data_IF_371098614830
#
_entry.id   IF_371098614830
#
_cell.length_a   1.000
_cell.length_b   1.000
_cell.length_c   1.000
_cell.angle_alpha   90.00
_cell.angle_beta   90.00
_cell.angle_gamma   90.00
#
_symmetry.space_group_name_H-M   'P 1'
#
loop_
_entity.id
_entity.type
_entity.pdbx_description
1 polymer ?
#
# COMPACT_ATOMS: atom_id res chain seq x y z
N UNK A 1 -13.51 -19.89 1.61
CA UNK A 1 -12.46 -20.59 2.62
C UNK A 1 -11.17 -20.14 1.79
N UNK A 2 -10.58 -20.24 0.22
CA UNK A 2 -9.49 -19.56 -0.36
C UNK A 2 -9.54 -17.75 -0.05
N UNK A 3 -10.64 -17.52 0.26
CA UNK A 3 -10.04 -15.91 0.21
C UNK A 3 -9.90 -15.13 1.56
N UNK A 4 -10.63 -16.09 3.17
CA UNK A 4 -9.83 -16.12 3.96
C UNK A 4 -8.57 -16.28 4.05
N UNK A 5 -8.00 -17.14 3.55
CA UNK A 5 -6.47 -17.60 3.88
C UNK A 5 -5.81 -17.02 2.68
N UNK A 6 -6.00 -15.97 2.25
CA UNK A 6 -5.24 -14.85 1.52
C UNK A 6 -4.79 -14.10 2.28
N UNK A 7 -6.54 -13.79 3.32
CA UNK A 7 -6.44 -12.04 3.83
C UNK A 7 -5.31 -12.57 4.91
N UNK A 8 -5.27 -13.51 5.77
CA UNK A 8 -4.47 -14.24 7.00
C UNK A 8 -2.88 -13.72 6.81
N UNK A 9 -2.67 -14.75 5.28
CA UNK A 9 -1.27 -14.72 4.69
C UNK A 9 -0.64 -13.43 4.33
N UNK A 10 -1.60 -12.50 3.55
CA UNK A 10 -1.32 -11.31 3.91
C UNK A 10 -0.99 -10.57 4.54
N UNK A 11 -1.53 -10.75 5.66
CA UNK A 11 -1.85 -9.91 6.68
C UNK A 11 -0.36 -10.10 7.70
N UNK A 12 0.06 -11.69 7.69
CA UNK A 12 1.30 -11.93 8.21
C UNK A 12 2.42 -11.81 7.35
N UNK A 13 2.49 -11.60 6.25
CA UNK A 13 3.45 -11.00 5.33
C UNK A 13 3.75 -9.65 5.81
N UNK A 14 2.90 -8.82 5.89
CA UNK A 14 2.48 -7.50 6.28
C UNK A 14 3.45 -7.57 7.57
N UNK A 15 3.27 -8.54 8.85
CA UNK A 15 4.03 -8.10 9.67
C UNK A 15 5.32 -8.95 10.40
N UNK A 16 5.66 -9.98 9.67
CA UNK A 16 6.71 -11.11 9.61
C UNK A 16 7.88 -11.09 8.56
N UNK A 17 7.40 -10.37 7.17
CA UNK A 17 8.17 -10.67 6.06
C UNK A 17 9.11 -9.30 5.28
N UNK A 18 10.16 -8.91 5.65
CA UNK A 18 11.18 -7.75 5.19
C UNK A 18 12.53 -8.14 4.44
N UNK A 19 12.11 -8.94 3.16
CA UNK A 19 12.63 -9.17 2.27
C UNK A 19 12.31 -8.95 0.90
N UNK A 20 13.68 -8.90 -0.37
CA UNK A 20 12.75 -9.02 -1.35
C UNK A 20 11.62 -10.02 -1.74
N UNK A 21 10.69 -10.06 -2.74
CA UNK A 21 9.40 -11.40 -3.03
C UNK A 21 10.49 -12.89 -2.84
N UNK A 22 9.85 -14.43 -2.13
CA UNK A 22 10.33 -15.16 -1.74
C UNK A 22 10.77 -16.09 -3.09
N UNK A 23 11.90 -16.32 -3.54
CA UNK A 23 11.65 -17.14 -4.73
C UNK A 23 10.90 -18.46 -4.53
N UNK A 24 10.42 -18.58 -5.48
CA UNK A 24 9.84 -20.55 -5.15
C UNK A 24 11.06 -21.41 -5.74
N UNK A 25 10.54 -22.34 -4.84
CA UNK A 25 11.08 -23.48 -5.31
C UNK A 25 10.76 -24.08 -6.65
N UNK A 26 11.33 -24.81 -7.76
CA UNK A 26 10.98 -26.02 -8.81
C UNK A 26 9.68 -26.47 -8.37
N UNK A 27 8.66 -26.01 -8.72
CA UNK A 27 6.97 -26.64 -8.83
C UNK A 27 6.45 -26.03 -7.64
N UNK A 28 6.81 -25.07 -6.51
CA UNK A 28 6.46 -24.19 -5.45
C UNK A 28 5.54 -22.94 -6.26
N UNK A 29 4.36 -23.08 -5.64
CA UNK A 29 3.70 -21.80 -5.72
C UNK A 29 4.23 -20.54 -4.69
N UNK A 30 4.10 -19.39 -5.45
CA UNK A 30 4.78 -18.44 -4.81
C UNK A 30 4.07 -18.14 -3.67
N UNK A 31 2.62 -18.72 -3.15
CA UNK A 31 1.73 -18.22 -1.85
C UNK A 31 2.85 -19.30 -0.53
N UNK A 32 3.28 -20.62 -1.33
CA UNK A 32 4.01 -21.65 -0.61
C UNK A 32 5.29 -20.85 -0.13
N UNK A 33 5.91 -20.25 -1.22
CA UNK A 33 7.53 -20.26 -0.98
C UNK A 33 7.73 -18.66 -0.01
N UNK A 34 6.38 -17.97 0.13
CA UNK A 34 5.96 -17.04 1.17
C UNK A 34 5.58 -17.54 2.40
N UNK A 35 4.73 -18.67 2.87
CA UNK A 35 4.35 -19.32 3.78
C UNK A 35 5.52 -19.98 4.55
N UNK A 36 5.90 -20.45 3.84
CA UNK A 36 7.78 -21.07 4.24
C UNK A 36 8.64 -20.23 4.94
N UNK A 37 8.65 -18.96 4.06
CA UNK A 37 9.27 -17.96 5.13
C UNK A 37 8.92 -17.55 6.13
N UNK A 38 7.51 -16.78 5.91
CA UNK A 38 6.62 -16.56 7.26
C UNK A 38 6.89 -17.49 8.43
N UNK A 39 7.28 -19.31 8.35
CA UNK A 39 6.93 -19.96 8.98
C UNK A 39 8.18 -19.85 9.98
N UNK A 40 9.75 -19.80 8.74
CA UNK A 40 10.95 -19.73 9.68
C UNK A 40 10.93 -18.50 10.43
N UNK A 41 10.46 -17.30 10.05
CA UNK A 41 10.78 -15.78 10.50
C UNK A 41 10.08 -15.56 12.19
N UNK A 42 8.71 -16.23 11.67
CA UNK A 42 7.99 -15.78 13.02
C UNK A 42 7.72 -17.51 13.43
N UNK A 43 8.59 -17.94 14.91
CA UNK A 43 8.06 -18.83 15.46
C UNK A 43 6.84 -18.49 16.51
N UNK A 44 6.04 -19.41 16.19
CA UNK A 44 4.81 -18.89 16.88
C UNK A 44 3.32 -19.42 16.41
N UNK A 45 3.30 -18.91 14.64
CA UNK A 45 2.17 -18.81 13.85
C UNK A 45 1.66 -20.66 13.88
N UNK A 46 0.54 -20.78 14.03
CA UNK A 46 -0.23 -21.80 13.56
C UNK A 46 -1.31 -21.02 11.91
N UNK A 47 -0.13 -21.25 10.89
CA UNK A 47 -1.17 -21.80 9.82
C UNK A 47 -1.57 -22.83 9.53
N UNK A 48 -2.91 -22.95 9.84
CA UNK A 48 -3.36 -23.90 9.19
C UNK A 48 -3.41 -24.25 7.80
N UNK A 49 -2.59 -25.29 7.23
CA UNK A 49 -3.24 -25.91 6.17
C UNK A 49 -3.77 -26.90 5.88
N UNK A 50 -5.28 -26.10 5.43
CA UNK A 50 -6.29 -27.39 5.00
C UNK A 50 -5.92 -27.97 4.23
N UNK A 51 -5.40 -29.20 4.42
CA UNK A 51 -5.35 -30.42 3.63
C UNK A 51 -6.04 -31.55 4.16
N UNK A 52 -6.99 -31.75 3.87
CA UNK A 52 -7.82 -33.01 3.90
C UNK A 52 -6.87 -34.38 3.90
N UNK A 53 -6.79 -35.58 4.91
CA UNK A 53 -6.74 -36.71 5.11
C UNK A 53 -5.17 -37.12 4.29
N UNK A 54 -4.36 -38.22 4.65
CA UNK A 54 -4.64 -39.23 5.74
C UNK A 54 -3.66 -40.05 5.24
N UNK A 55 -3.12 -40.96 6.12
CA UNK A 55 -2.30 -42.04 6.27
C UNK A 55 -1.10 -42.07 6.21
N UNK A 56 0.01 -42.21 7.20
CA UNK A 56 1.18 -42.57 8.24
C UNK A 56 2.11 -43.71 6.72
N UNK A 57 3.17 -43.35 6.80
CA UNK A 57 3.77 -44.70 6.24
C UNK A 57 5.25 -43.75 5.55
N UNK A 58 6.15 -44.11 6.60
CA UNK A 58 7.91 -44.59 6.49
C UNK A 58 8.82 -44.24 5.39
N UNK A 59 9.99 -43.45 6.04
CA UNK A 59 11.36 -43.61 5.27
C UNK A 59 11.77 -44.46 4.00
N UNK A 60 11.79 -44.36 2.97
CA UNK A 60 13.18 -45.24 2.51
C UNK A 60 14.07 -44.04 1.51
N UNK A 61 14.93 -43.98 1.72
CA UNK A 61 16.25 -43.56 0.51
C UNK A 61 16.67 -44.51 -0.47
N UNK A 62 16.55 -44.11 -1.93
CA UNK A 62 17.28 -44.25 -2.85
C UNK A 62 17.54 -43.06 -4.00
N UNK A 63 18.93 -42.91 -4.15
CA UNK A 63 19.67 -42.02 -5.25
C UNK A 63 19.52 -42.32 -7.17
N UNK A 64 19.33 -42.01 -8.04
CA UNK A 64 19.95 -41.76 -8.95
C UNK A 64 20.46 -40.78 -10.07
N UNK A 65 21.47 -40.52 -10.44
CA UNK A 65 21.86 -39.18 -11.33
C UNK A 65 21.29 -39.61 -12.66
N UNK A 66 21.50 -37.99 -14.12
CA UNK A 66 20.35 -38.23 -15.05
C UNK A 66 21.28 -38.33 -16.20
N UNK A 67 20.36 -38.60 -17.26
CA UNK A 67 21.17 -38.70 -18.77
C UNK A 67 20.05 -37.65 -19.35
N UNK A 68 21.23 -36.94 -20.31
CA UNK A 68 20.84 -35.66 -21.18
C UNK A 68 20.54 -36.55 -22.75
N UNK A 69 20.41 -35.87 -23.38
CA UNK A 69 20.77 -35.70 -24.80
C UNK A 69 19.58 -34.88 -25.41
N UNK A 70 19.20 -33.70 -25.73
CA UNK A 70 19.63 -32.70 -27.47
C UNK A 70 18.98 -32.92 -28.45
N UNK A 71 18.35 -32.10 -29.04
CA UNK A 71 18.04 -30.95 -30.20
C UNK A 71 17.06 -31.39 -31.09
N UNK A 72 16.08 -30.23 -31.61
CA UNK A 72 15.74 -29.94 -32.86
C UNK A 72 15.23 -30.55 -34.41
N UNK A 73 14.86 -29.68 -35.16
CA UNK A 73 13.95 -28.49 -35.00
C UNK A 73 12.81 -28.85 -36.64
N UNK A 74 12.04 -28.07 -36.62
CA UNK A 74 11.17 -27.89 -38.36
C UNK A 74 9.62 -28.72 -37.61
N UNK A 75 8.89 -27.53 -38.32
CA UNK A 75 8.54 -26.35 -39.21
C UNK A 75 6.98 -25.89 -39.14
N UNK A 76 6.75 -24.53 -39.48
CA UNK A 76 5.35 -23.70 -39.89
C UNK A 76 4.42 -24.46 -40.69
N UNK A 77 3.39 -24.56 -40.34
CA UNK A 77 2.56 -24.30 -41.74
C UNK A 77 1.39 -23.38 -41.37
N UNK A 78 0.78 -22.52 -42.50
CA UNK A 78 -0.48 -21.61 -41.97
C UNK A 78 -1.43 -22.05 -43.33
N UNK A 79 -2.63 -21.58 -43.19
CA UNK A 79 -3.54 -20.86 -43.87
C UNK A 79 -5.26 -21.31 -44.57
N UNK A 80 -5.68 -20.59 -44.03
CA UNK A 80 -7.35 -20.36 -44.76
C UNK A 80 -8.63 -20.83 -44.07
N UNK A 81 -9.47 -20.16 -43.62
CA UNK A 81 -10.38 -19.70 -44.25
C UNK A 81 -11.56 -20.64 -44.77
N UNK A 82 -12.20 -21.19 -44.37
CA UNK A 82 -13.95 -21.34 -45.37
C UNK A 82 -14.70 -21.03 -44.65
N UNK A 83 -15.51 -20.39 -44.94
CA UNK A 83 -16.69 -19.83 -45.09
C UNK A 83 -17.93 -21.22 -45.68
N UNK A 84 -19.21 -21.29 -44.65
CA UNK A 84 -20.42 -21.57 -45.97
C UNK A 84 -21.44 -21.00 -45.31
N UNK A 85 -22.19 -20.20 -45.96
CA UNK A 85 -23.70 -20.61 -46.65
C UNK A 85 -24.49 -20.70 -45.17
N UNK A 86 -25.60 -20.07 -45.28
CA UNK A 86 -26.90 -19.97 -44.74
C UNK A 86 -27.88 -20.90 -45.05
N UNK A 87 -28.60 -21.54 -44.24
CA UNK A 87 -29.33 -22.53 -44.43
C UNK A 87 -30.70 -22.02 -43.12
N UNK A 88 -31.59 -21.52 -43.57
CA UNK A 88 -32.43 -21.71 -42.35
C UNK A 88 -33.17 -22.75 -42.41
N UNK A 89 -33.60 -22.79 -41.17
CA UNK A 89 -34.56 -23.51 -40.09
C UNK A 89 -34.85 -23.30 -38.82
N UNK A 90 -35.85 -22.81 -38.22
CA UNK A 90 -36.53 -21.91 -37.54
C UNK A 90 -37.12 -22.73 -36.31
N UNK A 91 -35.80 -23.35 -35.57
CA UNK A 91 -36.49 -24.01 -34.13
C UNK A 91 -36.41 -22.84 -32.75
N UNK A 92 -37.62 -22.56 -32.40
CA UNK A 92 -37.70 -21.47 -31.28
C UNK A 92 -37.55 -22.45 -29.65
N UNK A 93 -35.75 -22.13 -29.88
CA UNK A 93 -35.48 -21.93 -28.03
C UNK A 93 -34.50 -20.82 -28.08
N UNK A 94 -35.35 -19.50 -27.17
CA UNK A 94 -34.25 -18.52 -27.24
C UNK A 94 -33.29 -18.81 -25.51
N UNK A 95 -32.31 -18.62 -26.78
CA UNK A 95 -30.72 -18.83 -26.03
C UNK A 95 -31.11 -17.86 -24.98
N UNK A 96 -30.94 -17.60 -23.11
CA UNK A 96 -30.94 -16.91 -22.47
C UNK A 96 -30.05 -16.07 -22.63
N UNK A 97 -29.34 -15.24 -22.88
CA UNK A 97 -28.40 -14.48 -22.77
C UNK A 97 -28.03 -14.17 -21.68
N UNK A 98 -26.71 -14.91 -21.49
CA UNK A 98 -25.75 -15.13 -19.73
C UNK A 98 -25.42 -13.32 -19.74
N UNK A 99 -26.17 -12.89 -19.32
CA UNK A 99 -25.92 -11.40 -18.82
C UNK A 99 -24.26 -11.68 -18.53
N UNK A 100 -23.03 -11.07 -18.99
CA UNK A 100 -21.75 -10.83 -18.78
C UNK A 100 -22.21 -10.45 -17.17
N UNK A 101 -21.90 -11.06 -15.75
CA UNK A 101 -22.20 -9.68 -14.83
C UNK A 101 -21.20 -9.33 -15.00
N UNK A 102 -21.63 -7.76 -15.08
CA UNK A 102 -20.97 -6.76 -14.62
C UNK A 102 -20.13 -6.45 -13.61
N UNK A 103 -18.76 -6.72 -13.74
CA UNK A 103 -18.20 -6.45 -12.41
C UNK A 103 -18.51 -5.29 -11.54
N UNK A 104 -18.88 -5.62 -10.19
CA UNK A 104 -19.30 -5.14 -9.07
C UNK A 104 -18.11 -3.64 -9.12
N UNK A 105 -19.44 -2.45 -9.34
CA UNK A 105 -18.88 -1.30 -9.17
C UNK A 105 -18.92 -0.94 -7.50
N UNK A 106 -17.90 -0.40 -7.20
CA UNK A 106 -17.38 -0.16 -6.18
C UNK A 106 -17.39 1.28 -5.68
N UNK A 107 -18.24 2.03 -4.77
CA UNK A 107 -18.03 3.66 -4.93
C UNK A 107 -17.03 3.70 -4.01
N UNK A 108 -16.20 3.01 -3.13
CA UNK A 108 -15.00 3.32 -2.05
C UNK A 108 -14.54 1.71 -1.58
N UNK A 109 -13.48 1.76 -0.75
CA UNK A 109 -13.65 0.38 0.11
C UNK A 109 -14.42 0.37 1.02
N UNK A 110 -15.40 1.07 1.54
CA UNK A 110 -16.12 0.74 2.78
C UNK A 110 -17.30 -0.28 1.93
N UNK A 111 -17.35 0.12 0.29
CA UNK A 111 -18.51 -0.46 -0.44
C UNK A 111 -18.00 -1.60 -0.56
N UNK A 112 -16.49 -1.86 -1.10
CA UNK A 112 -16.05 -2.99 -1.46
C UNK A 112 -15.38 -4.26 -0.17
N UNK A 113 -15.88 -3.47 1.26
CA UNK A 113 -15.56 -4.19 2.15
C UNK A 113 -17.14 -5.18 2.59
N UNK A 114 -18.20 -3.66 2.81
CA UNK A 114 -19.69 -4.52 2.92
C UNK A 114 -19.93 -5.26 1.63
N UNK A 115 -19.12 -5.50 0.55
CA UNK A 115 -19.27 -6.84 -0.13
C UNK A 115 -18.54 -8.18 -0.18
N UNK A 116 -17.85 -8.13 1.02
CA UNK A 116 -16.84 -9.32 1.56
C UNK A 116 -15.35 -8.98 0.51
N UNK A 117 -14.96 -7.95 0.27
CA UNK A 117 -13.47 -7.71 -0.21
C UNK A 117 -13.07 -6.62 1.13
N UNK A 118 -12.42 -7.70 1.65
CA UNK A 118 -11.83 -6.98 2.95
C UNK A 118 -10.63 -6.24 3.07
N UNK A 119 -9.54 -6.46 1.96
CA UNK A 119 -8.65 -5.66 1.40
C UNK A 119 -8.10 -6.25 0.39
N UNK A 120 -6.76 -5.47 -0.04
CA UNK A 120 -6.05 -5.92 -1.04
C UNK A 120 -6.18 -4.82 -2.35
N UNK A 121 -6.21 -5.75 -3.83
CA UNK A 121 -6.13 -4.25 -4.96
C UNK A 121 -7.21 -4.31 -5.57
N UNK A 122 -8.12 -2.91 -5.76
CA UNK A 122 -9.76 -3.27 -5.81
C UNK A 122 -9.54 -1.60 -6.65
N UNK A 123 -10.69 -1.94 -7.50
CA UNK A 123 -11.33 -0.80 -8.27
C UNK A 123 -12.00 -0.14 -8.13
N UNK A 124 -12.16 1.10 -7.18
CA UNK A 124 -12.97 1.49 -6.60
C UNK A 124 -13.74 2.84 -7.81
N UNK A 125 -14.88 3.53 -7.96
CA UNK A 125 -15.35 4.05 -8.86
C UNK A 125 -15.94 5.33 -8.00
N UNK A 126 -15.07 6.35 -6.94
CA UNK A 126 -15.35 7.97 -6.56
C UNK A 126 -15.91 8.52 -7.38
N UNK A 127 -16.55 9.63 -7.22
CA UNK A 127 -17.54 10.99 -8.03
C UNK A 127 -15.56 11.52 -9.18
N UNK A 128 -14.58 11.52 -8.29
CA UNK A 128 -13.38 12.31 -9.34
C UNK A 128 -12.77 11.06 -10.33
N UNK A 129 -13.28 10.07 -10.48
CA UNK A 129 -12.58 8.99 -11.06
C UNK A 129 -13.74 7.89 -11.66
N UNK A 130 -15.10 8.28 -12.90
CA UNK A 130 -15.94 7.67 -12.85
C UNK A 130 -15.52 6.51 -14.13
N UNK A 131 -14.39 6.50 -14.31
CA UNK A 131 -13.63 5.05 -15.54
C UNK A 131 -13.43 4.46 -14.68
N UNK A 132 -13.07 4.62 -13.02
CA UNK A 132 -12.63 3.54 -11.89
C UNK A 132 -11.33 4.28 -11.44
N UNK A 133 -10.70 4.01 -10.43
CA UNK A 133 -9.62 4.21 -9.77
C UNK A 133 -8.66 2.95 -8.82
N UNK A 134 -7.97 2.49 -9.76
CA UNK A 134 -7.55 1.31 -8.79
C UNK A 134 -6.41 1.26 -7.52
N UNK A 135 -7.30 1.28 -6.01
CA UNK A 135 -6.07 1.43 -4.84
C UNK A 135 -6.28 0.46 -3.92
N UNK A 136 -4.98 -0.01 -2.96
CA UNK A 136 -5.12 -1.04 -2.57
C UNK A 136 -6.02 -0.47 -0.84
N UNK A 137 -7.04 -1.71 -0.73
CA UNK A 137 -7.94 -1.14 0.44
C UNK A 137 -7.83 -2.20 1.51
N UNK A 138 -7.79 -1.80 3.01
CA UNK A 138 -7.37 -2.08 4.00
C UNK A 138 -8.95 -2.18 4.92
N UNK A 139 -9.29 -2.94 5.06
CA UNK A 139 -10.71 -3.00 5.51
C UNK A 139 -11.69 -1.85 4.87
N UNK A 140 -11.97 -0.62 5.30
CA UNK A 140 -12.97 -0.12 4.58
C UNK A 140 -12.23 1.18 4.53
N UNK A 141 -10.56 1.29 4.24
CA UNK A 141 -9.93 2.48 4.27
C UNK A 141 -9.27 2.08 2.86
N UNK A 142 -8.83 3.09 1.90
CA UNK A 142 -7.95 3.38 1.07
C UNK A 142 -6.47 3.98 1.32
N UNK A 143 -5.88 3.15 1.07
CA UNK A 143 -4.09 3.07 1.53
C UNK A 143 -3.61 3.74 0.59
N UNK A 144 -3.63 5.09 1.30
CA UNK A 144 -2.21 6.21 0.22
C UNK A 144 -0.66 5.78 0.28
N UNK A 145 -0.50 5.16 1.31
CA UNK A 145 1.21 5.09 1.41
C UNK A 145 0.90 3.42 1.93
N UNK A 146 1.93 2.91 1.84
CA UNK A 146 2.81 1.67 2.23
C UNK A 146 4.11 1.37 2.13
N UNK A 147 4.37 1.28 3.49
CA UNK A 147 6.02 0.74 3.49
C UNK A 147 6.32 -0.59 4.29
N UNK A 148 6.51 -1.68 3.34
CA UNK A 148 6.36 -2.68 3.79
C UNK A 148 7.83 -3.70 3.28
N UNK A 149 8.49 -3.00 1.90
CA UNK A 149 9.31 -3.97 1.26
C UNK A 149 10.84 -2.75 1.23
N UNK A 150 11.82 -3.07 1.39
CA UNK A 150 12.88 -2.18 1.30
C UNK A 150 13.51 -1.93 -0.03
N UNK A 151 12.75 -2.85 -1.06
CA UNK A 151 13.84 -2.46 -2.62
C UNK A 151 12.41 -1.54 -3.00
N UNK A 152 11.46 -0.42 -2.47
CA UNK A 152 11.25 0.42 -3.43
C UNK A 152 11.73 1.64 -2.96
N UNK A 153 12.11 2.43 -3.89
CA UNK A 153 12.81 4.04 -3.36
C UNK A 153 11.51 4.64 -3.56
N UNK A 154 12.12 5.45 -2.12
CA UNK A 154 10.54 6.85 -1.95
C UNK A 154 11.70 8.14 -2.06
N UNK A 155 13.10 8.11 -2.50
CA UNK A 155 13.56 9.22 -2.96
C UNK A 155 13.20 9.45 -4.15
N UNK A 156 11.98 10.39 -4.11
CA UNK A 156 11.50 10.13 -6.04
C UNK A 156 11.25 11.85 -6.15
N UNK A 157 11.15 11.97 -7.71
CA UNK A 157 11.05 13.18 -8.35
C UNK A 157 9.26 13.56 -7.75
N UNK A 158 9.55 15.19 -8.26
CA UNK A 158 7.71 16.04 -7.99
C UNK A 158 6.63 15.15 -8.47
N UNK A 159 7.21 14.93 -9.94
CA UNK A 159 6.20 14.37 -11.13
C UNK A 159 5.94 12.77 -10.53
N UNK A 160 6.59 12.09 -9.94
CA UNK A 160 6.99 9.98 -9.58
C UNK A 160 5.57 10.96 -8.38
N UNK A 161 5.68 11.45 -7.05
CA UNK A 161 5.19 12.16 -6.11
C UNK A 161 3.55 12.24 -6.49
N UNK A 162 3.37 13.09 -7.48
CA UNK A 162 2.07 13.76 -8.24
C UNK A 162 1.64 12.44 -8.72
N UNK A 163 2.02 11.68 -9.40
CA UNK A 163 1.59 10.94 -10.40
C UNK A 163 1.36 9.19 -9.55
N UNK A 164 1.78 9.03 -8.78
CA UNK A 164 2.55 8.00 -7.60
C UNK A 164 3.22 7.05 -8.46
N UNK A 165 3.55 6.25 -7.54
CA UNK A 165 4.62 5.27 -7.85
C UNK A 165 4.80 3.92 -6.54
N UNK A 166 5.43 2.69 -7.32
CA UNK A 166 5.26 1.43 -6.88
C UNK A 166 4.22 0.95 -6.55
N UNK A 167 3.91 -0.45 -6.10
CA UNK A 167 3.26 -1.50 -5.99
C UNK A 167 1.74 -1.79 -5.07
N UNK A 168 0.81 -1.68 -5.29
CA UNK A 168 -0.51 -1.36 -5.04
C UNK A 168 -0.88 -2.19 -3.87
N UNK A 169 0.10 -4.10 -4.46
CA UNK A 169 0.37 -4.68 -3.10
C UNK A 169 1.33 -5.28 -2.30
N UNK A 170 2.22 -3.85 -2.33
CA UNK A 170 3.60 -4.34 -1.60
C UNK A 170 4.22 -2.63 -1.25
N UNK A 171 4.91 -1.69 -1.29
CA UNK A 171 5.26 -0.55 -1.13
C UNK A 171 4.96 0.18 -2.14
N UNK A 172 4.38 1.59 -1.56
CA UNK A 172 3.85 2.41 -2.97
C UNK A 172 3.46 3.71 -2.54
N UNK A 173 3.28 4.95 -2.85
CA UNK A 173 2.55 6.23 -3.19
C UNK A 173 1.60 6.35 -4.23
N UNK A 174 0.63 6.65 -3.37
CA UNK A 174 -0.96 6.62 -4.18
C UNK A 174 -0.94 7.34 -5.30
N UNK A 175 -0.14 8.53 -4.95
CA UNK A 175 0.07 10.23 -5.77
C UNK A 175 -0.43 11.04 -5.33
N UNK A 176 0.12 12.30 -5.18
CA UNK A 176 -0.50 13.25 -4.76
C UNK A 176 -1.72 14.09 -5.32
N UNK A 177 -1.56 13.86 -6.81
CA UNK A 177 -2.85 14.59 -7.14
C UNK A 177 -3.83 13.32 -7.17
N UNK A 178 -3.59 12.37 -7.23
CA UNK A 178 -4.85 11.22 -6.74
C UNK A 178 -5.49 11.46 -5.48
N UNK A 179 -4.97 11.69 -4.35
CA UNK A 179 -5.42 12.14 -2.88
C UNK A 179 -5.85 13.30 -2.89
N UNK A 180 -5.38 14.43 -3.60
CA UNK A 180 -5.72 15.73 -3.89
C UNK A 180 -7.53 15.76 -4.26
N UNK A 181 -7.87 14.94 -5.35
CA UNK A 181 -8.84 14.59 -6.04
C UNK A 181 -9.73 13.94 -5.42
N UNK A 182 -9.68 12.95 -4.47
CA UNK A 182 -10.61 12.55 -3.60
C UNK A 182 -10.91 13.05 -2.38
N UNK A 183 -9.58 14.06 -2.07
CA UNK A 183 -10.08 14.53 -0.65
C UNK A 183 -10.65 15.90 -0.99
N UNK A 184 -10.80 16.37 -2.27
CA UNK A 184 -10.99 17.55 -2.73
C UNK A 184 -13.05 18.03 -1.97
N UNK A 185 -13.48 16.97 -2.16
CA UNK A 185 -15.34 17.55 -1.38
C UNK A 185 -15.26 15.75 -0.30
N UNK A 186 -15.91 16.87 0.53
CA UNK A 186 -16.63 15.76 1.88
C UNK A 186 -15.52 15.78 3.14
N UNK A 187 -15.70 15.17 3.90
CA UNK A 187 -15.08 14.90 5.38
C UNK A 187 -14.09 14.22 4.55
N UNK A 188 -12.95 13.76 5.30
CA UNK A 188 -11.92 12.47 4.83
C UNK A 188 -11.33 12.30 6.17
N UNK A 189 -11.58 11.14 7.21
CA UNK A 189 -10.34 11.11 7.79
C UNK A 189 -9.11 10.63 7.45
N UNK A 190 -8.13 10.83 8.09
CA UNK A 190 -6.63 9.93 8.09
C UNK A 190 -6.31 9.02 9.19
N UNK A 191 -5.94 8.06 9.06
CA UNK A 191 -5.58 7.00 9.90
C UNK A 191 -3.90 6.51 9.53
N UNK A 192 -3.00 6.78 10.43
CA UNK A 192 -1.22 5.93 10.28
C UNK A 192 -1.80 4.77 10.99
N UNK A 193 -1.04 3.70 10.66
CA UNK A 193 -0.53 2.24 11.32
C UNK A 193 0.85 2.64 11.67
N UNK A 194 1.57 2.16 12.56
CA UNK A 194 2.71 2.18 12.98
C UNK A 194 3.25 0.59 13.57
N UNK A 195 4.07 0.04 13.14
CA UNK A 195 4.71 -1.06 13.54
C UNK A 195 6.44 -0.88 14.10
N UNK A 196 6.38 -1.74 15.03
CA UNK A 196 7.87 -1.58 15.62
C UNK A 196 8.99 -2.42 14.69
N UNK A 197 9.72 -2.44 14.47
CA UNK A 197 11.18 -3.37 13.62
C UNK A 197 12.03 -4.03 14.97
N UNK A 198 12.14 -3.84 16.23
CA UNK A 198 12.78 -4.00 17.18
C UNK A 198 11.74 -5.22 18.22
N UNK A 199 10.31 -4.73 18.21
CA UNK A 199 9.48 -5.47 19.43
C UNK A 199 8.42 -6.07 18.16
N UNK A 200 8.58 -6.94 17.75
CA UNK A 200 7.81 -7.65 16.60
C UNK A 200 6.12 -8.29 17.25
N UNK A 201 5.33 -6.84 17.00
CA UNK A 201 4.23 -7.12 17.97
C UNK A 201 3.57 -6.12 18.23
N UNK A 202 4.52 -5.18 18.80
CA UNK A 202 4.26 -3.56 19.10
C UNK A 202 3.92 -3.18 17.47
N UNK A 203 3.18 -2.26 17.83
CA UNK A 203 2.02 -1.62 16.73
C UNK A 203 1.10 -0.52 17.28
N UNK A 204 1.14 1.07 17.11
CA UNK A 204 0.83 2.26 17.32
C UNK A 204 -0.09 2.40 16.04
N UNK A 205 -1.55 3.19 16.23
CA UNK A 205 -2.44 3.78 15.25
C UNK A 205 -2.45 5.16 15.80
N UNK A 206 -2.82 6.16 14.79
CA UNK A 206 -3.26 7.59 15.06
C UNK A 206 -4.18 7.64 14.34
N UNK A 207 -4.69 8.68 14.62
CA UNK A 207 -6.06 9.11 13.42
C UNK A 207 -6.52 10.84 13.67
N UNK A 208 -6.45 11.39 12.31
CA UNK A 208 -7.00 12.48 12.31
C UNK A 208 -8.73 13.20 11.71
N UNK A 209 -9.29 14.02 12.29
CA UNK A 209 -10.50 13.56 11.70
C UNK A 209 -10.88 14.35 10.53
N UNK A 210 -10.38 14.91 10.04
CA UNK A 210 -10.00 16.04 9.20
C UNK A 210 -8.61 15.75 8.01
N UNK A 211 -9.09 15.57 7.20
CA UNK A 211 -7.79 15.61 6.46
C UNK A 211 -7.97 16.04 4.82
N UNK A 212 -7.15 16.52 4.08
CA UNK A 212 -7.23 17.33 3.32
C UNK A 212 -5.81 17.71 2.69
N UNK A 213 -5.47 17.39 1.09
CA UNK A 213 -4.72 18.17 0.05
C UNK A 213 -4.96 19.10 -0.47
N UNK A 214 -4.49 19.89 -0.31
CA UNK A 214 -5.11 21.57 -1.29
C UNK A 214 -4.31 22.08 -2.26
N UNK A 215 -4.64 23.00 -2.86
CA UNK A 215 -3.80 23.85 -4.10
C UNK A 215 -2.59 22.83 -4.57
N UNK A 216 -2.10 23.87 -5.45
CA UNK A 216 -1.57 22.84 -6.85
C UNK A 216 0.18 22.49 -5.89
N UNK A 217 0.42 22.94 -4.80
CA UNK A 217 1.75 22.70 -4.10
C UNK A 217 1.26 21.73 -3.27
N UNK A 218 0.47 20.93 -3.29
CA UNK A 218 -0.39 19.40 -2.63
C UNK A 218 0.11 20.03 -1.17
N UNK A 219 -0.70 21.09 -0.04
CA UNK A 219 -0.81 21.32 0.59
C UNK A 219 -1.34 20.14 2.15
N UNK A 220 -0.65 20.28 3.14
CA UNK A 220 -1.47 19.36 4.02
C UNK A 220 -2.23 20.35 4.83
N UNK A 221 -3.63 19.77 5.14
CA UNK A 221 -4.56 19.88 6.17
C UNK A 221 -5.24 18.59 6.95
N UNK A 222 -4.56 18.60 8.08
CA UNK A 222 -4.90 17.74 8.90
C UNK A 222 -5.38 18.13 9.91
N UNK A 223 -6.63 18.17 11.06
CA UNK A 223 -6.94 17.98 12.22
C UNK A 223 -6.68 16.85 13.17
N UNK A 224 -5.96 16.99 14.17
CA UNK A 224 -5.81 16.02 15.15
C UNK A 224 -7.27 15.49 15.87
N UNK A 225 -7.01 14.11 16.16
CA UNK A 225 -8.06 13.73 17.00
C UNK A 225 -7.92 13.17 18.56
N UNK A 226 -7.97 13.72 19.54
CA UNK A 226 -7.78 14.51 20.61
C UNK A 226 -7.86 12.94 21.54
N UNK A 227 -8.17 11.65 21.02
CA UNK A 227 -7.83 10.40 21.07
C UNK A 227 -6.48 9.70 21.04
N UNK A 228 -5.68 10.44 20.37
CA UNK A 228 -4.83 10.02 19.63
C UNK A 228 -3.61 10.94 19.91
N UNK A 229 -3.08 11.10 20.87
CA UNK A 229 -1.79 11.94 21.08
C UNK A 229 -0.42 12.15 20.35
N UNK A 230 0.07 11.26 19.75
CA UNK A 230 1.11 10.72 18.52
C UNK A 230 0.45 11.71 17.16
N UNK A 231 -0.41 12.23 17.25
CA UNK A 231 -0.56 12.97 16.04
C UNK A 231 -0.45 14.21 16.06
N UNK A 232 0.48 15.04 17.16
CA UNK A 232 0.98 16.07 17.18
C UNK A 232 2.19 15.67 16.07
N UNK A 233 2.57 14.58 15.68
CA UNK A 233 4.29 14.48 15.30
C UNK A 233 3.62 14.74 13.54
N UNK A 234 2.36 14.80 13.13
CA UNK A 234 2.06 15.79 11.86
C UNK A 234 1.26 16.92 12.01
N UNK A 235 0.67 17.23 13.43
CA UNK A 235 -0.02 18.27 12.76
C UNK A 235 0.44 19.79 13.77
N UNK A 236 1.62 19.30 14.09
CA UNK A 236 2.41 20.67 14.90
C UNK A 236 2.99 21.21 13.75
N UNK A 237 3.97 20.74 13.57
CA UNK A 237 4.92 21.14 12.15
C UNK A 237 4.14 20.80 10.51
N UNK A 238 3.71 19.83 10.38
CA UNK A 238 3.53 19.79 9.01
C UNK A 238 2.31 19.63 8.49
N UNK A 239 1.66 20.13 9.17
CA UNK A 239 0.20 20.71 8.71
C UNK A 239 0.24 22.02 8.62
N UNK A 240 -0.33 22.80 7.12
CA UNK A 240 -0.34 23.61 6.59
C UNK A 240 0.76 23.94 5.71
N UNK A 241 1.39 23.16 5.66
CA UNK A 241 3.29 23.51 4.56
C UNK A 241 2.90 22.87 3.28
N UNK A 242 3.36 22.99 2.09
CA UNK A 242 2.99 22.55 1.27
C UNK A 242 4.20 21.28 0.92
N UNK A 243 3.62 20.36 -0.31
CA UNK A 243 4.78 19.35 -0.25
C UNK A 243 5.92 19.54 -0.98
N UNK A 244 7.28 18.72 -0.25
CA UNK A 244 8.45 19.40 -0.89
C UNK A 244 8.60 17.82 -1.82
N UNK A 245 9.76 18.35 -2.85
CA UNK A 245 10.07 16.91 -3.23
C UNK A 245 12.28 17.50 -3.41
N UNK A 246 13.15 15.87 -3.83
CA UNK A 246 14.03 16.37 -3.97
C UNK A 246 14.91 17.39 -5.23
N UNK A 247 13.67 17.45 -5.94
CA UNK A 247 14.08 18.26 -7.52
C UNK A 247 12.49 19.38 -7.34
N UNK A 248 12.18 19.74 -6.38
CA UNK A 248 10.97 20.57 -5.97
C UNK A 248 10.68 21.02 -4.59
N UNK A 249 11.47 22.03 -4.36
CA UNK A 249 11.84 22.94 -2.81
C UNK A 249 10.69 23.91 -2.82
N UNK A 250 9.30 23.73 -1.71
CA UNK A 250 8.81 24.50 -1.09
C UNK A 250 8.40 24.41 0.51
N UNK A 251 9.93 23.83 1.08
CA UNK A 251 9.86 24.03 2.44
C UNK A 251 10.38 25.35 2.71
N UNK A 252 9.97 25.57 4.29
CA UNK A 252 10.46 26.80 4.71
C UNK A 252 11.69 27.01 5.51
N UNK A 253 12.52 26.10 5.29
CA UNK A 253 14.12 26.60 5.41
C UNK A 253 14.19 27.87 5.30
N UNK A 254 15.03 28.75 6.39
CA UNK A 254 15.76 29.79 6.07
C UNK A 254 17.22 29.61 5.12
N UNK A 255 17.30 29.15 4.66
CA UNK A 255 18.56 28.70 4.35
C UNK A 255 18.20 27.77 2.55
N UNK A 256 19.48 27.62 2.26
CA UNK A 256 20.00 26.96 0.77
C UNK A 256 19.52 25.61 0.68
N UNK A 257 18.87 25.07 2.07
CA UNK A 257 19.04 23.23 2.13
C UNK A 257 17.42 22.93 1.58
N UNK A 258 17.41 22.09 0.53
CA UNK A 258 15.59 21.42 0.23
C UNK A 258 15.97 20.06 1.63
N UNK A 259 14.68 20.35 2.38
CA UNK A 259 14.48 18.79 3.22
C UNK A 259 14.55 17.67 2.91
N UNK A 260 13.49 17.93 1.65
CA UNK A 260 12.99 16.18 0.97
C UNK A 260 14.59 16.01 0.32
N UNK A 261 15.58 16.63 -0.15
CA UNK A 261 16.80 16.19 -0.49
C UNK A 261 17.32 15.51 0.61
N UNK A 262 17.47 16.21 1.48
CA UNK A 262 18.35 16.19 2.50
C UNK A 262 17.54 14.32 3.61
N UNK A 263 16.84 14.78 3.58
CA UNK A 263 15.92 13.52 4.54
C UNK A 263 15.03 12.53 3.49
N UNK A 264 15.68 12.78 1.96
CA UNK A 264 15.94 11.26 1.16
C UNK A 264 13.96 10.95 1.51
N UNK A 265 12.56 11.76 1.43
CA UNK A 265 11.86 11.47 0.71
C UNK A 265 10.81 12.77 0.43
N UNK A 266 9.95 12.39 -0.09
CA UNK A 266 8.80 13.83 -0.23
C UNK A 266 7.72 13.60 0.97
N UNK A 267 7.48 14.91 1.58
CA UNK A 267 6.93 14.92 2.65
C UNK A 267 6.34 16.57 2.99
N UNK A 268 6.05 16.69 3.61
CA UNK A 268 5.33 18.62 3.68
C UNK A 268 6.49 19.08 5.13
N UNK A 269 7.25 19.25 4.40
CA UNK A 269 8.38 19.56 5.53
C UNK A 269 7.93 21.20 5.81
N UNK A 270 8.45 21.46 6.60
CA UNK A 270 8.59 22.75 7.74
C UNK A 270 10.07 23.66 6.92
N UNK A 271 10.86 22.64 7.93
CA UNK A 271 12.45 22.81 8.39
C UNK A 271 12.90 21.71 8.74
N UNK A 272 14.36 21.70 8.45
CA UNK A 272 15.05 20.23 9.14
C UNK A 272 16.68 21.01 9.11
N UNK A 273 16.93 21.50 9.09
CA UNK A 273 18.14 22.19 9.37
C UNK A 273 17.78 23.65 10.91
N UNK A 274 18.82 23.56 11.49
CA UNK A 274 19.53 24.95 12.72
C UNK A 274 18.41 24.80 14.18
N UNK A 275 18.20 23.17 14.76
CA UNK A 275 18.14 22.87 16.43
C UNK A 275 18.90 21.84 16.99
N UNK A 276 19.32 22.30 18.41
CA UNK A 276 19.59 21.25 18.55
C UNK A 276 19.55 19.74 19.42
N UNK A 277 17.88 19.97 18.84
CA UNK A 277 17.16 18.61 18.77
C UNK A 277 16.19 18.91 17.18
N UNK A 278 16.89 18.23 16.48
CA UNK A 278 16.06 17.87 15.30
C UNK A 278 14.51 16.93 15.19
N UNK A 279 14.53 16.57 16.80
CA UNK A 279 13.15 15.74 16.70
C UNK A 279 12.01 17.02 16.50
N UNK A 280 12.05 18.05 17.11
CA UNK A 280 11.32 19.50 17.03
C UNK A 280 11.00 19.66 15.69
N UNK A 281 12.16 19.68 14.81
CA UNK A 281 11.93 20.06 13.63
C UNK A 281 11.06 19.36 12.35
N UNK A 282 11.49 17.79 12.37
CA UNK A 282 11.09 17.00 11.51
C UNK A 282 10.17 15.73 12.42
N UNK A 283 9.13 16.01 13.08
CA UNK A 283 8.58 14.77 14.57
C UNK A 283 8.16 13.44 13.26
N UNK A 284 8.02 13.85 11.82
CA UNK A 284 7.36 12.30 11.35
C UNK A 284 8.42 12.73 10.16
N UNK A 285 8.84 11.52 8.84
CA UNK A 285 8.98 11.43 7.81
C UNK A 285 8.90 10.02 7.18
N UNK A 286 7.38 9.43 7.14
CA UNK A 286 6.98 8.22 6.50
C UNK A 286 7.45 8.00 5.50
N UNK A 287 7.88 8.72 4.70
CA UNK A 287 8.51 8.56 3.39
C UNK A 287 10.05 8.20 3.45
N UNK A 288 10.93 8.90 4.34
CA UNK A 288 12.21 8.01 4.30
C UNK A 288 12.91 7.33 4.18
N UNK A 289 14.05 6.77 3.99
CA UNK A 289 14.60 5.81 3.77
C UNK A 289 14.61 4.51 4.30
N UNK A 290 14.38 3.15 3.99
CA UNK A 290 14.99 2.24 4.99
C UNK A 290 15.98 1.63 5.84
N UNK A 291 16.12 2.93 6.50
CA UNK A 291 17.19 2.95 7.34
C UNK A 291 17.45 1.66 8.35
N UNK A 292 18.57 1.04 8.72
CA UNK A 292 18.46 0.53 9.70
C UNK A 292 19.46 0.65 10.68
N UNK A 293 19.11 1.39 11.64
CA UNK A 293 20.49 1.43 12.64
C UNK A 293 21.99 1.31 12.39
N UNK A 294 22.60 2.12 11.73
CA UNK A 294 24.43 1.90 11.20
C UNK A 294 24.73 2.21 12.52
N UNK A 295 24.90 1.81 13.70
CA UNK A 295 25.62 1.99 14.95
C UNK A 295 24.79 3.62 15.47
N UNK A 296 24.25 3.48 16.95
CA UNK A 296 23.81 4.34 17.30
C UNK A 296 24.77 5.08 18.37
N UNK A 297 24.86 5.93 17.32
CA UNK A 297 26.16 7.21 17.23
C UNK A 297 24.98 8.59 17.51
N UNK A 298 24.00 8.48 17.22
CA UNK A 298 22.92 9.34 17.24
C UNK A 298 22.86 10.11 15.48
N UNK A 299 21.89 10.15 15.25
CA UNK A 299 21.90 11.60 13.96
C UNK A 299 21.59 11.08 12.96
N UNK A 300 21.36 9.62 12.36
CA UNK A 300 20.40 9.47 11.15
C UNK A 300 19.05 9.82 11.07
N UNK A 301 18.65 11.17 10.36
CA UNK A 301 17.37 11.65 10.22
C UNK A 301 16.52 11.37 9.05
N UNK A 302 17.45 10.41 8.36
CA UNK A 302 16.88 10.34 6.73
C UNK A 302 15.97 8.83 6.81
N UNK A 303 15.50 8.40 7.95
CA UNK A 303 14.84 7.27 8.06
C UNK A 303 13.25 7.71 8.36
N UNK A 304 12.56 6.50 8.15
CA UNK A 304 11.33 6.18 8.43
C UNK A 304 11.17 6.96 9.98
N UNK A 305 10.52 7.95 10.28
CA UNK A 305 10.23 8.34 11.45
C UNK A 305 9.32 8.87 12.27
N UNK A 306 8.73 8.63 13.59
CA UNK A 306 7.29 9.53 13.69
C UNK A 306 7.42 9.70 15.47
N UNK A 307 7.91 10.67 15.99
CA UNK A 307 8.32 11.12 17.16
C UNK A 307 7.09 10.49 18.07
N UNK A 308 7.73 9.85 19.27
CA UNK A 308 6.83 9.27 20.57
C UNK A 308 6.63 7.92 20.27
N UNK A 309 6.52 7.34 18.91
CA UNK A 309 5.61 6.10 18.38
C UNK A 309 6.95 4.77 18.92
N UNK A 310 7.96 5.13 18.74
CA UNK A 310 9.23 3.88 18.90
C UNK A 310 10.34 4.65 19.10
N UNK A 311 11.17 3.77 20.25
CA UNK A 311 12.59 4.40 20.26
C UNK A 311 13.51 3.77 18.80
N UNK A 312 13.24 2.88 18.37
CA UNK A 312 13.75 1.99 17.43
C UNK A 312 12.97 1.94 15.98
N UNK A 313 13.36 1.86 14.67
CA UNK A 313 13.07 2.01 13.63
C UNK A 313 11.74 1.26 13.31
N UNK A 314 10.65 1.97 12.49
CA UNK A 314 9.43 1.52 12.00
C UNK A 314 9.12 0.61 10.59
N UNK A 315 8.96 -0.40 11.11
CA UNK A 315 8.97 -1.03 9.83
C UNK A 315 7.83 -2.13 10.17
N UNK A 316 6.48 -2.29 9.18
CA UNK A 316 6.03 -1.68 8.65
C UNK A 316 4.99 -0.58 8.72
N UNK A 317 4.57 0.36 8.08
CA UNK A 317 3.80 1.21 8.28
C UNK A 317 2.97 1.58 6.87
N UNK A 318 1.66 2.14 7.26
CA UNK A 318 0.56 2.44 6.53
C UNK A 318 0.29 3.93 6.65
N UNK A 319 -0.20 4.32 5.46
CA UNK A 319 -0.94 5.68 5.50
C UNK A 319 -2.37 5.54 4.80
N UNK A 320 -3.39 5.84 5.61
CA UNK A 320 -4.80 5.34 4.99
C UNK A 320 -6.13 6.33 5.53
N UNK A 321 -6.75 6.54 4.18
CA UNK A 321 -7.82 7.70 4.29
C UNK A 321 -8.78 6.95 4.01
N UNK A 322 -10.13 7.77 4.72
CA UNK A 322 -11.45 7.66 4.55
C UNK A 322 -12.53 8.32 4.30
N UNK A 323 -13.39 8.44 3.37
CA UNK A 323 -14.39 9.54 3.54
C UNK A 323 -15.27 9.39 4.96
N UNK A 324 -15.72 10.38 5.48
CA UNK A 324 -16.44 9.80 6.79
C UNK A 324 -18.20 9.86 6.50
N UNK A 325 -18.62 9.13 6.36
CA UNK A 325 -20.50 9.45 5.76
C UNK A 325 -21.08 9.59 6.76
N UNK A 326 -20.65 10.03 8.16
CA UNK A 326 -21.71 10.26 9.02
C UNK A 326 -22.58 11.99 8.93
N UNK A 327 -23.27 12.10 9.16
CA UNK A 327 -24.45 12.56 8.88
C UNK A 327 -24.01 13.77 7.96
N UNK A 328 -24.53 14.07 6.78
CA UNK A 328 -25.05 14.97 5.72
C UNK A 328 -25.78 16.10 6.60
N UNK A 329 -25.10 16.74 6.77
CA UNK A 329 -25.70 18.39 7.00
C UNK A 329 -24.59 19.02 5.80
N UNK A 330 -24.64 19.31 4.78
CA UNK A 330 -24.75 20.53 3.44
C UNK A 330 -24.57 21.80 4.68
N UNK A 331 -23.55 22.32 5.69
CA UNK A 331 -23.46 23.80 5.62
C UNK A 331 -23.62 24.29 4.39
N UNK A 332 -24.51 24.97 4.14
CA UNK A 332 -24.27 26.17 3.01
C UNK A 332 -23.43 27.02 3.32
N UNK A 333 -22.73 26.90 2.19
CA UNK A 333 -21.35 28.06 2.50
C UNK A 333 -21.75 29.22 2.12
N UNK A 334 -21.92 30.10 3.40
CA UNK A 334 -22.62 31.37 2.74
C UNK A 334 -21.95 32.28 1.47
N UNK A 335 -22.50 32.48 0.86
CA UNK A 335 -22.06 33.18 -0.03
C UNK A 335 -21.50 34.44 0.48
N UNK A 336 -20.24 35.09 -0.01
CA UNK A 336 -20.04 36.36 0.04
C UNK A 336 -18.85 36.46 -0.49
#
# INVERSE_FOLDING_TARGET
MLTFYTGVVESQLRTCYFGPPPEPLPGEHWMQAATREIRKRCPGTQISTGTNNGQSGQEASMSMEPKATTDQPTTEQSISTVKPTEQDDNDGTTPSIMTTASSPRYADCRDSYANGIYGGVVTIYPTQYPDGLEVSCNEQWIVIQRRNVAAENFTRSWAEYRDGFGNLGYSFWLGNEIVRQLTSDGNWELKVGLNSLDDPGSSQTVQFDDFQIVGDEYQLVASLNPSFPLGHSLTDVHTGQPFSTYDHDNDDEGNDTNCAALLKGGWWFKTCTGGVDTEDLVPSNLNGEFSYPVNYTGQDYRGMRWAGAFDGPIRPCEILIRRNHCCGITVDKPDY
#
